data_IF_738759342174
#
_entry.id   IF_738759342174
#
_cell.length_a   1.000
_cell.length_b   1.000
_cell.length_c   1.000
_cell.angle_alpha   90.00
_cell.angle_beta   90.00
_cell.angle_gamma   90.00
#
_symmetry.space_group_name_H-M   'P 1'
#
loop_
_entity.id
_entity.type
_entity.pdbx_description
1 polymer ?
#
# COMPACT_ATOMS: atom_id res chain seq x y z
N UNK A 1 8.67 -15.15 -6.06
CA UNK A 1 6.66 -14.49 -6.61
C UNK A 1 7.07 -14.03 -7.91
N UNK A 2 6.25 -14.54 -8.57
CA UNK A 2 6.51 -13.74 -10.23
C UNK A 2 5.55 -12.40 -10.36
N UNK A 3 6.25 -11.65 -10.58
CA UNK A 3 6.19 -10.24 -10.88
C UNK A 3 5.41 -10.61 -11.93
N UNK A 4 4.08 -9.38 -12.33
CA UNK A 4 3.52 -9.21 -13.24
C UNK A 4 4.18 -7.67 -14.02
N UNK A 5 4.80 -6.90 -13.26
CA UNK A 5 5.32 -5.98 -13.84
C UNK A 5 6.74 -5.88 -13.65
N UNK A 6 7.89 -5.60 -13.77
CA UNK A 6 9.32 -5.20 -13.77
C UNK A 6 10.17 -5.01 -15.48
N UNK A 7 11.11 -3.97 -14.71
CA UNK A 7 11.79 -3.79 -15.42
C UNK A 7 12.02 -4.68 -16.73
N UNK A 8 12.69 -5.80 -16.69
CA UNK A 8 12.99 -6.98 -17.34
C UNK A 8 11.39 -8.26 -18.05
N UNK A 9 9.96 -7.55 -17.20
CA UNK A 9 9.10 -8.50 -17.57
C UNK A 9 7.91 -7.37 -17.29
N UNK A 10 6.67 -7.36 -18.75
CA UNK A 10 6.05 -6.89 -18.58
C UNK A 10 4.55 -7.69 -19.25
N UNK A 11 4.14 -8.02 -18.08
CA UNK A 11 2.28 -8.89 -18.65
C UNK A 11 1.60 -8.04 -17.75
N UNK A 12 1.02 -7.55 -18.54
CA UNK A 12 -0.09 -6.38 -18.87
C UNK A 12 -1.42 -7.08 -18.35
N UNK A 13 -1.59 -8.04 -19.42
CA UNK A 13 -2.88 -9.00 -18.93
C UNK A 13 -2.96 -10.35 -18.03
N UNK A 14 -1.91 -10.69 -17.95
CA UNK A 14 -1.72 -11.33 -16.06
C UNK A 14 -1.74 -10.30 -15.19
N UNK A 15 -1.46 -9.41 -15.07
CA UNK A 15 -1.75 -8.01 -13.90
C UNK A 15 -2.94 -7.80 -14.00
N UNK A 16 -3.71 -7.41 -15.06
CA UNK A 16 -5.59 -7.33 -15.36
C UNK A 16 -5.85 -8.71 -14.79
N UNK A 17 -5.80 -9.30 -15.37
CA UNK A 17 -6.41 -10.89 -15.03
C UNK A 17 -6.57 -11.30 -13.01
N UNK A 18 -4.87 -10.91 -12.81
CA UNK A 18 -4.81 -10.72 -11.55
C UNK A 18 -6.05 -9.82 -10.66
N UNK A 19 -5.51 -8.46 -11.08
CA UNK A 19 -6.26 -7.77 -10.42
C UNK A 19 -7.96 -7.63 -10.55
N UNK A 20 -8.39 -8.33 -11.64
CA UNK A 20 -10.17 -9.01 -10.99
C UNK A 20 -10.09 -9.89 -10.30
N UNK A 21 -9.24 -10.74 -9.70
CA UNK A 21 -8.83 -11.49 -8.61
C UNK A 21 -9.55 -10.81 -6.97
N UNK A 22 -8.69 -9.50 -7.02
CA UNK A 22 -9.01 -8.71 -6.16
C UNK A 22 -10.35 -8.14 -5.53
N UNK A 23 -11.08 -7.97 -7.04
CA UNK A 23 -12.84 -7.28 -7.11
C UNK A 23 -13.21 -8.34 -5.63
N UNK A 24 -13.54 -9.21 -5.45
CA UNK A 24 -14.45 -9.60 -4.69
C UNK A 24 -14.09 -9.68 -2.61
N UNK A 25 -12.44 -9.46 -3.23
CA UNK A 25 -11.72 -8.80 -1.63
C UNK A 25 -11.36 -7.71 -0.94
N UNK A 26 -12.21 -6.42 -1.54
CA UNK A 26 -12.51 -4.96 -1.07
C UNK A 26 -13.75 -4.74 -1.40
N UNK A 27 -13.79 -3.26 -1.09
CA UNK A 27 -15.30 -2.47 -1.39
C UNK A 27 -14.85 -2.16 -2.85
N UNK A 28 -15.92 -2.35 -3.45
CA UNK A 28 -16.29 -1.82 -4.52
C UNK A 28 -15.25 -0.15 -4.91
N UNK A 29 -15.37 0.18 -4.01
CA UNK A 29 -14.80 1.58 -3.55
C UNK A 29 -13.38 1.71 -4.29
N UNK A 30 -12.64 0.78 -2.91
CA UNK A 30 -11.32 0.50 -3.46
C UNK A 30 -11.03 -0.08 -4.24
N UNK A 31 -11.45 -1.13 -5.09
CA UNK A 31 -11.33 -1.79 -5.83
C UNK A 31 -11.50 -0.74 -7.05
N UNK A 32 -12.20 -0.12 -7.61
CA UNK A 32 -12.51 1.09 -8.10
C UNK A 32 -11.10 2.33 -8.29
N UNK A 33 -10.77 2.30 -7.04
CA UNK A 33 -9.25 3.05 -6.78
C UNK A 33 -8.65 2.81 -6.99
N UNK A 34 -7.81 1.50 -6.89
CA UNK A 34 -6.66 0.90 -6.98
C UNK A 34 -6.32 0.09 -8.10
N UNK A 35 -7.46 -0.18 -9.25
CA UNK A 35 -7.85 -0.70 -10.45
C UNK A 35 -7.37 1.01 -11.25
N UNK A 36 -7.45 2.04 -11.46
CA UNK A 36 -7.18 3.12 -12.14
C UNK A 36 -6.55 4.12 -11.20
N UNK A 37 -5.86 4.14 -10.26
CA UNK A 37 -4.91 5.10 -9.89
C UNK A 37 -3.72 4.69 -9.04
N UNK A 38 -3.02 4.70 -9.00
CA UNK A 38 -1.62 4.55 -8.40
C UNK A 38 -0.58 5.97 -7.70
N UNK A 39 -0.27 5.18 -6.68
CA UNK A 39 0.34 6.36 -5.58
C UNK A 39 1.96 6.40 -6.17
N UNK A 40 2.26 7.00 -7.26
CA UNK A 40 3.59 7.12 -8.13
C UNK A 40 3.81 8.17 -7.70
N UNK A 41 4.58 9.08 -7.31
CA UNK A 41 5.08 10.37 -7.22
C UNK A 41 4.84 10.79 -5.64
N UNK A 42 4.12 10.04 -5.12
CA UNK A 42 3.06 10.46 -3.79
C UNK A 42 3.72 10.50 -2.23
N UNK A 43 4.59 11.78 -2.07
CA UNK A 43 5.16 11.58 -0.82
C UNK A 43 4.89 11.22 0.33
N UNK A 44 5.16 9.75 1.08
CA UNK A 44 5.06 9.57 2.22
C UNK A 44 4.86 10.66 3.35
N UNK A 45 3.51 10.90 3.80
CA UNK A 45 3.95 12.13 5.12
C UNK A 45 4.56 11.31 6.57
N UNK A 46 3.30 10.07 6.89
CA UNK A 46 3.49 9.49 8.13
C UNK A 46 3.12 7.56 7.40
N UNK A 47 4.09 7.16 8.37
CA UNK A 47 3.54 5.36 8.50
C UNK A 47 3.42 4.75 9.94
N UNK A 48 2.15 4.51 10.03
CA UNK A 48 1.89 4.44 11.75
C UNK A 48 0.78 2.76 11.70
N UNK A 49 1.14 1.97 12.66
CA UNK A 49 1.26 1.06 12.93
C UNK A 49 0.24 1.19 14.47
N UNK A 50 -0.50 0.86 14.67
CA UNK A 50 -1.84 0.67 15.47
C UNK A 50 -2.35 -0.27 16.03
N UNK A 51 -2.31 -0.29 17.18
CA UNK A 51 -3.00 -1.58 17.74
C UNK A 51 -4.62 -1.29 18.18
N UNK A 52 -5.51 -2.02 17.57
CA UNK A 52 -7.18 -1.63 17.12
C UNK A 52 -7.50 -2.77 18.48
N UNK A 53 -6.94 -3.37 19.43
CA UNK A 53 -7.61 -4.10 20.26
C UNK A 53 -8.60 -3.89 20.98
N UNK A 54 -9.75 -3.96 20.87
CA UNK A 54 -10.50 -3.00 21.77
C UNK A 54 -11.70 -4.34 22.16
N UNK A 55 -11.09 -5.93 21.80
CA UNK A 55 -11.66 -6.64 22.46
C UNK A 55 -10.67 -8.13 22.07
N UNK A 56 -10.99 -9.41 23.41
CA UNK A 56 -9.89 -10.29 23.14
C UNK A 56 -10.20 -11.30 21.85
N UNK A 57 -11.73 -11.20 21.40
CA UNK A 57 -11.98 -12.12 20.09
C UNK A 57 -11.17 -11.73 18.88
N UNK A 58 -10.85 -10.56 18.66
CA UNK A 58 -10.16 -9.68 17.48
C UNK A 58 -9.12 -10.26 16.60
N UNK A 59 -9.39 -11.63 15.69
CA UNK A 59 -8.38 -11.79 15.24
C UNK A 59 -7.12 -11.30 14.08
N UNK A 60 -6.37 -10.34 14.13
CA UNK A 60 -5.42 -9.68 13.37
C UNK A 60 -5.75 -8.24 14.13
N UNK A 61 -5.50 -8.07 15.53
CA UNK A 61 -5.89 -6.44 15.81
C UNK A 61 -4.89 -5.19 15.62
N UNK A 62 -4.58 -5.24 14.54
CA UNK A 62 -3.42 -4.69 14.00
C UNK A 62 -3.84 -4.25 12.62
N UNK A 63 -3.18 -2.58 12.51
CA UNK A 63 -3.68 -2.02 11.64
C UNK A 63 -2.65 -0.96 11.31
N UNK A 64 -2.48 -1.08 9.48
CA UNK A 64 -1.36 0.12 9.34
C UNK A 64 -2.00 1.66 9.12
N UNK A 65 -1.32 2.30 8.69
CA UNK A 65 -2.57 3.81 7.84
C UNK A 65 -1.03 4.24 7.21
N UNK A 66 -1.34 4.86 6.20
CA UNK A 66 -0.14 5.64 5.61
C UNK A 66 -0.68 6.91 5.26
N UNK A 67 -0.23 8.35 5.31
CA UNK A 67 -0.34 9.42 5.10
C UNK A 67 0.59 10.00 3.79
N UNK A 68 -0.41 9.99 2.29
CA UNK A 68 0.43 9.98 1.01
C UNK A 68 -0.19 11.44 0.75
N UNK A 69 1.00 11.93 0.13
CA UNK A 69 0.43 13.76 -0.72
C UNK A 69 0.75 13.31 -2.08
N UNK A 70 -0.52 13.80 -2.95
CA UNK A 70 -0.34 13.19 -4.09
C UNK A 70 -0.10 15.13 -4.95
N UNK A 71 1.44 15.23 -5.16
CA UNK A 71 1.64 16.43 -5.52
C UNK A 71 1.43 17.94 -4.80
N UNK A 72 0.93 18.55 -5.12
CA UNK A 72 0.56 19.83 -4.12
C UNK A 72 -1.04 19.88 -3.79
N UNK A 73 -1.46 18.50 -4.02
CA UNK A 73 -3.60 18.68 -4.36
C UNK A 73 -3.89 18.11 -3.38
N UNK A 74 -3.72 16.66 -2.93
CA UNK A 74 -4.39 15.93 -2.66
C UNK A 74 -4.06 14.72 -1.67
N UNK A 75 -4.51 14.83 -0.54
CA UNK A 75 -3.89 13.99 0.83
C UNK A 75 -4.57 12.75 0.71
N UNK A 76 -4.41 11.92 0.84
CA UNK A 76 -4.62 10.39 1.07
C UNK A 76 -4.29 9.60 2.20
N UNK A 77 -5.26 9.31 2.89
CA UNK A 77 -4.80 7.91 3.70
C UNK A 77 -5.55 6.74 3.20
N UNK A 78 -4.20 5.94 3.07
CA UNK A 78 -4.28 4.16 3.35
C UNK A 78 -4.44 3.62 4.27
N UNK A 79 -5.32 2.39 4.05
CA UNK A 79 -5.92 1.93 5.27
C UNK A 79 -5.77 0.05 5.10
N UNK A 80 -4.43 -0.13 5.69
CA UNK A 80 -4.32 -1.82 5.91
C UNK A 80 -5.10 -2.19 7.32
N UNK A 81 -6.13 -3.43 7.16
CA UNK A 81 -6.91 -3.78 8.31
C UNK A 81 -6.57 -5.17 8.50
N UNK A 82 -6.86 -5.52 9.67
CA UNK A 82 -6.44 -7.07 9.83
C UNK A 82 -5.08 -7.55 9.18
N UNK A 83 -4.13 -6.63 9.41
CA UNK A 83 -2.52 -6.52 9.35
C UNK A 83 -1.99 -8.56 9.70
N UNK A 84 -1.71 -9.01 8.99
CA UNK A 84 -1.19 -10.34 9.67
C UNK A 84 0.31 -10.25 9.79
N UNK A 85 1.20 -9.91 8.62
CA UNK A 85 2.48 -9.09 8.90
C UNK A 85 2.78 -8.17 7.69
N UNK A 86 4.32 -7.88 8.63
CA UNK A 86 4.78 -6.43 8.14
C UNK A 86 6.32 -6.66 7.80
N UNK A 87 6.83 -6.55 6.85
CA UNK A 87 8.25 -6.27 6.36
C UNK A 87 8.30 -4.85 5.80
N UNK A 88 10.12 -4.38 6.24
CA UNK A 88 10.22 -3.13 6.22
C UNK A 88 11.58 -3.24 5.53
N UNK A 89 11.91 -3.81 4.67
CA UNK A 89 13.87 -3.64 4.15
C UNK A 89 13.72 -1.99 3.52
N UNK A 90 14.48 -1.19 5.06
CA UNK A 90 15.31 0.26 4.82
C UNK A 90 16.50 0.24 4.71
N UNK A 91 16.66 0.30 3.41
CA UNK A 91 18.06 -0.01 2.90
C UNK A 91 18.82 1.52 3.28
N UNK A 92 19.49 2.01 4.21
CA UNK A 92 20.21 3.41 3.80
C UNK A 92 21.41 3.27 2.97
N UNK A 93 20.88 3.48 1.98
CA UNK A 93 22.31 4.22 0.85
C UNK A 93 22.66 5.18 1.12
N UNK A 94 23.83 5.51 1.25
CA UNK A 94 24.86 6.49 1.65
C UNK A 94 24.82 7.61 0.54
N UNK A 95 24.59 7.35 -0.59
CA UNK A 95 24.64 8.16 -1.83
C UNK A 95 23.11 8.84 -1.87
N UNK A 96 22.63 8.85 -1.49
CA UNK A 96 20.90 9.46 -1.54
C UNK A 96 20.86 10.92 -0.94
N UNK A 97 20.44 11.46 -1.09
CA UNK A 97 19.58 12.79 0.18
C UNK A 97 18.69 12.31 0.62
N UNK A 98 18.98 12.03 1.98
CA UNK A 98 18.07 10.93 2.96
C UNK A 98 17.25 11.88 3.49
N UNK A 99 15.40 12.01 2.71
CA UNK A 99 14.41 12.75 3.77
C UNK A 99 13.66 11.70 4.36
N UNK A 100 14.17 10.57 4.75
CA UNK A 100 13.40 9.25 5.18
C UNK A 100 12.74 8.63 3.78
N UNK A 101 11.18 7.93 4.35
CA UNK A 101 10.56 6.59 3.51
C UNK A 101 10.85 7.31 1.97
N UNK A 102 10.83 8.98 1.92
CA UNK A 102 10.68 9.40 0.46
C UNK A 102 9.58 9.02 -0.72
N UNK A 103 9.60 9.02 -1.59
CA UNK A 103 8.35 8.89 -2.95
C UNK A 103 8.20 7.44 -3.18
N UNK A 104 6.54 7.78 -3.08
CA UNK A 104 6.14 6.19 -3.47
C UNK A 104 6.37 6.08 -5.32
N UNK A 105 7.14 4.91 -5.49
CA UNK A 105 7.70 4.94 -6.95
C UNK A 105 6.92 3.62 -6.96
N UNK A 106 6.31 2.84 -6.62
CA UNK A 106 5.42 1.46 -7.13
C UNK A 106 5.13 0.78 -6.13
N UNK A 107 3.80 0.15 -6.51
CA UNK A 107 3.20 -0.73 -5.66
C UNK A 107 2.44 -1.70 -6.52
N UNK A 108 2.36 -2.86 -5.65
CA UNK A 108 1.50 -3.92 -6.47
C UNK A 108 0.38 -5.24 -5.20
N UNK A 109 -0.98 -5.22 -5.51
CA UNK A 109 -1.41 -5.56 -4.76
C UNK A 109 -1.43 -7.45 -5.53
N UNK A 110 -1.63 -7.88 -4.47
CA UNK A 110 -1.20 -9.26 -5.25
C UNK A 110 -2.06 -9.96 -4.36
N UNK A 111 -2.76 -11.33 -3.97
CA UNK A 111 -3.34 -12.83 -3.86
C UNK A 111 -2.16 -13.16 -2.80
N UNK A 112 -2.34 -13.59 -1.47
CA UNK A 112 -1.58 -14.05 -0.52
C UNK A 112 -1.72 -15.91 -0.64
N UNK A 113 -3.26 -15.65 -0.13
CA UNK A 113 -4.01 -16.99 -0.32
C UNK A 113 -5.35 -16.80 -0.35
N UNK A 114 -6.07 -17.30 0.11
CA UNK A 114 -7.66 -17.65 -0.16
C UNK A 114 -8.11 -16.83 0.99
N UNK A 115 -7.49 -16.07 2.02
CA UNK A 115 -7.71 -15.26 2.91
C UNK A 115 -7.12 -13.90 3.29
N UNK A 116 -6.38 -13.68 2.60
CA UNK A 116 -5.15 -12.38 2.83
C UNK A 116 -5.16 -12.07 1.45
N UNK A 117 -4.35 -10.55 1.49
CA UNK A 117 -3.45 -10.02 0.43
C UNK A 117 -2.19 -9.43 0.73
N UNK A 118 -1.40 -9.56 -0.06
CA UNK A 118 -0.03 -8.81 -0.30
C UNK A 118 -0.27 -7.06 -0.78
N UNK A 119 0.15 -6.35 0.04
CA UNK A 119 0.97 -5.12 -0.44
C UNK A 119 2.28 -5.00 -0.65
N UNK A 120 2.85 -4.86 -1.77
CA UNK A 120 4.53 -4.60 -1.83
C UNK A 120 4.67 -3.06 -2.68
N UNK A 121 5.12 -2.12 -2.06
CA UNK A 121 5.83 -0.78 -1.80
C UNK A 121 7.01 -0.51 -2.00
N UNK A 122 7.34 0.15 -3.53
CA UNK A 122 8.76 0.25 -3.33
C UNK A 122 8.79 2.26 -3.21
N UNK A 123 9.97 2.65 -2.45
CA UNK A 123 9.97 4.08 -2.25
C UNK A 123 11.34 4.50 -2.94
N UNK A 124 11.20 5.63 -3.44
CA UNK A 124 13.00 6.17 -4.37
C UNK A 124 13.86 6.18 -3.04
N UNK A 125 13.85 6.36 -1.48
CA UNK A 125 14.72 5.70 -0.94
C UNK A 125 15.21 4.50 -1.43
N UNK A 126 14.75 3.84 -1.95
CA UNK A 126 15.38 2.60 -1.81
C UNK A 126 14.36 1.09 -0.84
N UNK A 127 13.53 1.65 -0.35
CA UNK A 127 13.33 1.13 0.93
C UNK A 127 11.88 0.30 -0.03
N UNK A 128 11.77 -1.09 0.35
CA UNK A 128 10.85 -2.20 0.27
C UNK A 128 9.72 -2.27 1.23
N UNK A 129 8.45 -1.70 1.15
CA UNK A 129 7.62 -1.86 2.19
C UNK A 129 6.48 -3.52 1.87
N UNK A 130 6.68 -4.57 2.80
CA UNK A 130 5.64 -5.49 2.38
C UNK A 130 4.57 -5.77 3.57
N UNK A 131 3.52 -5.56 3.26
CA UNK A 131 2.40 -5.67 3.87
C UNK A 131 1.47 -6.86 3.99
N UNK A 132 1.32 -7.77 4.70
CA UNK A 132 0.26 -9.11 4.51
C UNK A 132 -0.98 -8.61 5.25
N UNK A 133 -2.67 -8.55 4.72
CA UNK A 133 -3.35 -8.19 5.62
C UNK A 133 -4.92 -8.55 4.88
N UNK A 134 -5.87 -8.38 5.68
CA UNK A 134 -6.98 -9.17 4.80
C UNK A 134 -8.18 -7.66 4.51
N UNK A 135 -7.98 -6.65 4.74
CA UNK A 135 -8.73 -5.77 4.08
C UNK A 135 -8.49 -4.65 3.89
N UNK A 136 -8.14 -3.59 2.78
CA UNK A 136 -7.60 -2.45 2.48
C UNK A 136 -8.62 -1.37 2.31
N UNK A 137 -8.80 -0.06 2.71
CA UNK A 137 -9.43 1.17 2.43
C UNK A 137 -8.64 2.50 1.96
N UNK A 138 -8.95 3.68 1.15
CA UNK A 138 -8.71 4.62 1.03
C UNK A 138 -10.06 5.90 1.88
N UNK A 139 -9.41 6.65 1.72
CA UNK A 139 -9.74 8.13 2.50
C UNK A 139 -8.95 9.09 1.62
N UNK A 140 -9.64 9.99 1.15
CA UNK A 140 -9.20 11.54 0.44
C UNK A 140 -9.51 12.16 1.80
N UNK A 141 -8.29 13.06 2.14
CA UNK A 141 -8.54 14.00 3.35
C UNK A 141 -8.37 15.71 2.78
N UNK A 142 -9.40 16.15 2.91
CA UNK A 142 -9.78 17.20 2.17
C UNK A 142 -8.69 18.09 3.28
N UNK A 143 -8.01 19.18 3.23
CA UNK A 143 -7.09 19.85 3.71
C UNK A 143 -8.64 21.39 4.00
N UNK A 144 -8.89 21.65 5.28
CA UNK A 144 -9.40 23.12 5.41
C UNK A 144 -8.32 23.69 5.22
N UNK A 145 -8.89 24.76 4.16
CA UNK A 145 -7.92 25.86 3.92
C UNK A 145 -8.39 26.66 5.62
N UNK A 146 -7.25 26.80 6.42
CA UNK A 146 -7.40 27.48 7.27
C UNK A 146 -6.66 29.30 6.43
#
# INVERSE_FOLDING_TARGET
>A
MKYFISDDHWDINGYWEQVKTLEPRMSKRAFKFFSLHSFHDAKVESFSIINTRNSRTIKYPTRIEALLTQGNRSTYKIIWDKVIGIRFDYLAKENLNWIGLDDWTYDELTLNDDNSLNHEIQLSSGTSIYINFQRIDYRRIQRSST
#
